data_IF_316608082717
#
_entry.id   IF_316608082717
#
_cell.length_a   1.000
_cell.length_b   1.000
_cell.length_c   1.000
_cell.angle_alpha   90.00
_cell.angle_beta   90.00
_cell.angle_gamma   90.00
#
_symmetry.space_group_name_H-M   'P 1'
#
loop_
_entity.id
_entity.type
_entity.pdbx_description
1 polymer ?
#
# COMPACT_ATOMS: atom_id res chain seq x y z
N UNK A 1 38.16 -21.90 10.40
CA UNK A 1 37.13 -21.38 9.17
C UNK A 1 35.83 -21.32 10.27
N UNK A 2 35.45 -20.36 10.43
CA UNK A 2 33.82 -19.86 11.62
C UNK A 2 32.75 -19.71 10.24
N UNK A 3 32.27 -20.24 10.35
CA UNK A 3 30.66 -20.01 9.16
C UNK A 3 30.39 -18.92 10.10
N UNK A 4 30.31 -17.61 8.79
CA UNK A 4 29.36 -16.29 9.22
C UNK A 4 27.99 -16.46 9.18
N UNK A 5 27.29 -16.41 9.93
CA UNK A 5 25.99 -16.77 10.21
C UNK A 5 25.01 -16.25 9.30
N UNK A 6 24.18 -16.52 7.95
CA UNK A 6 23.06 -15.87 6.84
C UNK A 6 22.75 -14.85 7.88
N UNK A 7 23.10 -13.23 7.42
CA UNK A 7 22.07 -12.62 7.53
C UNK A 7 21.25 -12.69 7.58
N UNK A 8 20.05 -13.06 8.19
CA UNK A 8 18.69 -12.81 8.77
C UNK A 8 18.20 -10.91 7.45
N UNK A 9 18.59 -11.38 6.57
CA UNK A 9 17.63 -10.26 5.81
C UNK A 9 15.87 -10.84 5.65
N UNK A 10 15.11 -9.90 6.63
CA UNK A 10 13.45 -10.09 6.63
C UNK A 10 13.55 -10.30 5.13
N UNK A 11 13.18 -11.26 4.41
CA UNK A 11 12.24 -11.33 3.31
C UNK A 11 11.02 -10.48 3.39
N UNK A 12 10.96 -9.10 3.02
CA UNK A 12 9.65 -8.60 3.32
C UNK A 12 8.60 -8.92 2.45
N UNK A 13 8.34 -10.24 2.41
CA UNK A 13 7.38 -10.99 1.69
C UNK A 13 5.95 -10.31 1.42
N UNK A 14 6.24 -9.60 0.33
CA UNK A 14 5.15 -8.33 0.04
C UNK A 14 3.77 -9.23 0.15
N UNK A 15 3.06 -9.23 1.66
CA UNK A 15 1.47 -9.62 2.02
C UNK A 15 0.84 -9.98 1.04
N UNK A 16 0.61 -10.93 0.34
CA UNK A 16 -0.75 -11.36 -0.73
C UNK A 16 -2.16 -10.82 0.06
N UNK A 17 -2.06 -10.86 1.23
CA UNK A 17 -3.26 -10.14 1.86
C UNK A 17 -3.48 -8.65 1.43
N UNK A 18 -2.70 -8.36 1.23
CA UNK A 18 -2.70 -6.51 0.33
C UNK A 18 -3.63 -6.70 -0.59
N UNK A 19 -3.37 -7.47 -1.59
CA UNK A 19 -3.49 -7.52 -3.20
C UNK A 19 -5.36 -7.63 -3.11
N UNK A 20 -5.63 -6.74 -3.99
CA UNK A 20 -7.32 -6.55 -4.32
C UNK A 20 -7.87 -4.64 -3.96
N UNK A 21 -8.92 -4.83 -3.75
CA UNK A 21 -9.45 -3.37 -3.01
C UNK A 21 -9.56 -2.99 -2.45
N UNK A 22 -9.68 -1.92 -1.64
CA UNK A 22 -9.58 -1.52 -0.42
C UNK A 22 -10.73 0.11 -0.33
N UNK A 23 -11.44 -0.48 0.28
CA UNK A 23 -12.19 0.97 1.22
C UNK A 23 -11.66 1.64 2.13
N UNK A 24 -11.34 3.22 1.90
CA UNK A 24 -10.99 4.07 3.18
C UNK A 24 -11.93 3.97 4.31
N UNK A 25 -12.08 4.15 5.07
CA UNK A 25 -12.69 4.08 6.49
C UNK A 25 -13.10 5.87 6.70
N UNK A 26 -12.21 6.71 6.60
CA UNK A 26 -12.11 7.96 6.37
C UNK A 26 -12.22 9.13 5.42
N UNK A 27 -12.88 8.75 4.49
CA UNK A 27 -12.82 9.39 3.30
C UNK A 27 -11.97 10.00 2.24
N UNK A 28 -10.83 9.31 2.91
CA UNK A 28 -9.67 9.61 2.10
C UNK A 28 -10.04 8.26 0.73
N UNK A 29 -8.76 8.73 -0.13
CA UNK A 29 -9.12 7.85 -1.78
C UNK A 29 -9.09 6.23 -1.31
N UNK A 30 -10.00 6.01 -2.04
CA UNK A 30 -10.44 4.18 -2.36
C UNK A 30 -9.15 3.66 -2.95
N UNK A 31 -8.18 2.52 -2.56
CA UNK A 31 -7.65 1.97 -3.21
C UNK A 31 -7.35 0.51 -3.83
N UNK A 32 -6.64 0.35 -4.53
CA UNK A 32 -6.56 -1.23 -5.20
C UNK A 32 -4.67 -1.35 -5.29
N UNK A 33 -4.31 -2.79 -4.69
CA UNK A 33 -3.32 -3.14 -4.82
C UNK A 33 -3.47 -4.64 -5.72
N UNK A 34 -2.35 -4.42 -6.70
CA UNK A 34 -1.89 -5.09 -7.32
C UNK A 34 -0.24 -5.56 -7.93
N UNK A 35 -0.17 -6.95 -8.40
CA UNK A 35 0.98 -6.90 -9.09
C UNK A 35 1.14 -7.01 -10.70
N UNK A 36 2.10 -6.28 -10.89
CA UNK A 36 2.01 -5.58 -12.30
C UNK A 36 2.79 -6.97 -13.21
N UNK A 37 3.02 -7.33 -14.59
CA UNK A 37 3.68 -8.10 -15.15
C UNK A 37 5.05 -8.13 -15.09
N UNK A 38 5.41 -7.40 -14.69
CA UNK A 38 6.47 -6.83 -14.25
C UNK A 38 7.17 -7.64 -12.82
N UNK A 39 6.37 -7.84 -12.44
CA UNK A 39 6.45 -8.27 -10.90
C UNK A 39 6.56 -7.49 -9.34
N UNK A 40 6.39 -6.33 -9.91
CA UNK A 40 6.71 -5.06 -9.10
C UNK A 40 5.30 -5.30 -8.54
N UNK A 41 4.59 -4.00 -7.51
CA UNK A 41 3.16 -4.37 -6.67
C UNK A 41 3.33 -2.94 -7.03
N UNK A 42 1.76 -2.56 -7.45
CA UNK A 42 1.21 -1.19 -7.62
C UNK A 42 0.19 -0.89 -6.38
N UNK A 43 0.03 0.39 -6.50
CA UNK A 43 -1.30 0.78 -5.37
C UNK A 43 -2.06 2.10 -6.62
N UNK A 44 -3.08 1.71 -6.85
CA UNK A 44 -3.83 2.31 -7.58
C UNK A 44 -4.86 2.83 -6.37
N UNK A 45 -5.10 4.47 -7.05
CA UNK A 45 -6.04 5.25 -5.70
C UNK A 45 -6.77 5.70 -6.38
N UNK A 46 -8.58 6.20 -5.98
CA UNK A 46 -8.95 6.65 -6.88
C UNK A 46 -10.13 7.28 -5.36
N UNK A 47 -10.02 8.80 -6.10
CA UNK A 47 -10.49 9.58 -5.55
C UNK A 47 -12.17 10.66 -6.12
N UNK A 48 -13.28 11.12 -5.65
CA UNK A 48 -14.09 11.25 -5.89
C UNK A 48 -14.62 12.71 -5.66
N UNK A 49 -14.01 14.43 -6.12
CA UNK A 49 -14.45 15.66 -5.84
C UNK A 49 -15.90 15.62 -6.27
N UNK A 50 -16.37 16.03 -5.47
CA UNK A 50 -17.81 16.20 -5.59
C UNK A 50 -18.78 17.47 -5.68
N UNK A 51 -17.40 17.93 -5.85
CA UNK A 51 -17.89 19.99 -6.31
C UNK A 51 -17.42 20.03 -7.56
N UNK A 52 -16.50 19.43 -8.26
CA UNK A 52 -16.52 19.48 -9.35
C UNK A 52 -16.86 18.10 -10.36
N UNK A 53 -17.45 17.45 -9.76
CA UNK A 53 -18.16 15.93 -10.23
C UNK A 53 -16.98 14.98 -11.40
N UNK A 54 -15.71 15.07 -10.53
CA UNK A 54 -14.89 14.55 -11.40
C UNK A 54 -14.07 13.68 -10.78
N UNK A 55 -13.77 12.27 -10.75
CA UNK A 55 -12.87 11.51 -10.64
C UNK A 55 -11.78 11.59 -10.83
N UNK A 56 -10.57 11.24 -10.40
CA UNK A 56 -9.28 11.03 -10.24
C UNK A 56 -8.68 9.96 -9.99
N UNK A 57 -7.41 9.65 -10.43
CA UNK A 57 -6.87 8.06 -10.37
C UNK A 57 -5.45 8.74 -10.59
N UNK A 58 -4.97 7.85 -9.23
CA UNK A 58 -3.20 7.90 -9.45
C UNK A 58 -2.71 6.46 -9.01
N UNK A 59 -1.30 6.32 -10.09
CA UNK A 59 -1.22 4.50 -10.26
C UNK A 59 0.44 5.31 -9.13
N UNK A 60 0.90 4.46 -8.49
CA UNK A 60 2.34 4.75 -8.04
C UNK A 60 3.05 2.78 -7.60
N UNK A 61 4.19 2.68 -8.15
CA UNK A 61 4.76 1.13 -7.36
C UNK A 61 4.36 1.66 -6.02
N UNK A 62 4.63 0.43 -5.77
CA UNK A 62 5.17 0.19 -4.07
C UNK A 62 6.75 0.03 -4.19
N UNK A 63 7.44 1.02 -3.25
CA UNK A 63 8.04 0.71 -2.90
C UNK A 63 8.79 -0.12 -1.76
N UNK A 64 9.90 -0.93 -1.70
CA UNK A 64 10.31 -1.50 -0.33
C UNK A 64 11.81 -0.39 0.64
N UNK A 65 12.49 -0.58 1.45
CA UNK A 65 13.12 0.19 1.94
C UNK A 65 13.33 -0.38 3.75
N UNK A 66 14.11 -0.09 4.78
CA UNK A 66 14.45 0.06 5.58
C UNK A 66 13.16 -0.41 6.42
N UNK A 67 12.55 0.89 6.44
CA UNK A 67 11.04 0.63 7.60
C UNK A 67 9.62 -0.07 6.61
N UNK A 68 10.26 -0.76 5.70
CA UNK A 68 9.63 -1.69 4.88
C UNK A 68 8.21 -1.04 4.19
N UNK A 69 6.85 -1.35 3.63
CA UNK A 69 6.39 -0.52 2.33
C UNK A 69 6.16 0.28 2.57
N UNK A 70 5.77 0.79 1.37
CA UNK A 70 5.57 2.33 1.28
C UNK A 70 5.45 2.80 -0.70
N UNK A 71 4.46 3.72 -0.37
CA UNK A 71 3.92 4.40 -1.97
C UNK A 71 4.22 5.99 -1.82
N UNK A 72 4.35 6.71 -3.21
CA UNK A 72 4.96 7.71 -3.57
C UNK A 72 3.26 7.91 -4.03
N UNK A 73 2.60 9.19 -3.42
CA UNK A 73 1.62 9.58 -4.00
C UNK A 73 1.43 11.08 -4.05
N UNK A 74 2.37 11.60 -5.45
CA UNK A 74 2.65 13.14 -5.60
C UNK A 74 3.98 12.72 -4.78
N UNK A 75 4.07 14.10 -4.45
CA UNK A 75 5.32 14.19 -3.76
C UNK A 75 5.38 13.60 -1.80
N UNK A 76 4.48 13.00 -1.28
CA UNK A 76 4.25 12.41 -0.29
C UNK A 76 4.99 11.19 -0.09
N UNK A 77 5.24 10.36 0.93
CA UNK A 77 5.46 9.32 0.92
C UNK A 77 4.95 8.67 1.52
N UNK A 78 4.19 7.35 1.91
CA UNK A 78 2.98 6.94 2.71
C UNK A 78 3.16 5.63 3.23
N UNK A 79 3.56 5.08 4.21
CA UNK A 79 4.02 4.01 5.27
C UNK A 79 2.53 3.00 4.62
N UNK A 80 2.98 1.56 4.09
CA UNK A 80 2.07 0.42 4.39
C UNK A 80 2.48 -0.42 5.23
N UNK A 81 0.81 -0.89 6.13
CA UNK A 81 1.26 -1.57 7.57
C UNK A 81 -0.12 -2.38 7.34
N UNK A 82 0.41 -3.45 8.16
CA UNK A 82 -1.22 -4.49 8.35
C UNK A 82 -2.04 -3.98 9.28
N UNK A 83 -3.16 -4.00 9.34
CA UNK A 83 -4.07 -3.64 10.62
C UNK A 83 -4.74 -4.76 11.07
N UNK A 84 -4.84 -4.62 12.57
CA UNK A 84 -5.81 -5.70 12.80
C UNK A 84 -7.32 -5.72 12.36
N UNK A 85 -7.92 -6.87 12.41
CA UNK A 85 -9.57 -6.57 12.36
C UNK A 85 -10.32 -5.59 12.69
N UNK A 86 -11.02 -4.66 12.58
CA UNK A 86 -11.91 -5.00 11.60
C UNK A 86 -11.29 -4.40 10.27
N UNK A 87 -9.91 -3.87 10.21
CA UNK A 87 -9.30 -3.09 8.85
C UNK A 87 -8.78 -3.74 7.93
N UNK A 88 -7.01 -4.57 8.29
CA UNK A 88 -6.55 -5.28 7.29
C UNK A 88 -5.15 -4.07 6.82
N UNK A 89 -6.25 -3.04 6.84
CA UNK A 89 -4.44 -2.03 6.28
C UNK A 89 -5.00 -0.82 6.26
N UNK A 90 -3.29 -0.32 6.64
CA UNK A 90 -3.41 1.09 7.19
C UNK A 90 -2.32 1.97 6.33
N UNK A 91 -2.59 3.01 6.00
CA UNK A 91 -2.22 3.55 4.33
C UNK A 91 -1.53 5.17 5.38
N UNK A 92 -0.26 5.23 6.30
CA UNK A 92 -0.02 6.61 7.11
C UNK A 92 -0.55 7.70 7.33
N UNK A 93 -0.75 8.84 7.11
CA UNK A 93 -1.69 9.82 7.17
C UNK A 93 -3.28 9.55 6.49
N UNK A 94 -3.49 8.86 5.62
CA UNK A 94 -4.87 8.15 5.15
C UNK A 94 -5.50 7.60 6.01
N UNK A 95 -5.25 6.81 6.85
CA UNK A 95 -5.40 5.56 7.66
C UNK A 95 -5.98 4.21 7.87
N UNK A 96 -6.79 4.23 8.38
CA UNK A 96 -7.10 2.49 7.79
C UNK A 96 -8.19 2.46 7.02
N UNK A 97 -7.87 1.04 6.24
CA UNK A 97 -9.02 0.56 5.18
C UNK A 97 -9.65 -0.75 5.08
N UNK A 98 -10.54 -1.16 4.70
CA UNK A 98 -11.72 -2.17 4.75
C UNK A 98 -11.45 -2.84 3.76
N UNK A 99 -11.00 -4.26 3.47
CA UNK A 99 -11.36 -5.02 2.40
C UNK A 99 -12.64 -4.84 1.42
N UNK A 100 -13.03 -4.71 0.62
CA UNK A 100 -14.18 -4.92 -0.12
C UNK A 100 -14.04 -5.94 -0.93
#
# INVERSE_FOLDING_TARGET
MIPIPEEYQPEYIFQSSWLGAWESVNGNPDVYIYQGYDGNYYLLTYSYDRESQRGSFNCCEIGLDEDGYYACIGMKRYRLQSEEYPYGLYIGNWGSYMKN
#
